data_IF_292379619637
#
_entry.id   IF_292379619637
#
_cell.length_a   1.000
_cell.length_b   1.000
_cell.length_c   1.000
_cell.angle_alpha   90.00
_cell.angle_beta   90.00
_cell.angle_gamma   90.00
#
_symmetry.space_group_name_H-M   'P 1'
#
loop_
_entity.id
_entity.type
_entity.pdbx_description
1 polymer ?
#
# COMPACT_ATOMS: atom_id res chain seq x y z
N UNK A 1 -48.17 -32.55 -40.00
CA UNK A 1 -47.33 -30.78 -39.91
C UNK A 1 -46.82 -30.48 -37.99
N UNK A 2 -47.50 -31.33 -37.34
CA UNK A 2 -47.41 -30.64 -35.93
C UNK A 2 -45.90 -31.47 -35.45
N UNK A 3 -45.84 -32.52 -35.85
CA UNK A 3 -44.73 -33.17 -35.55
C UNK A 3 -43.04 -32.67 -35.93
N UNK A 4 -42.87 -31.88 -36.93
CA UNK A 4 -41.78 -31.87 -37.96
C UNK A 4 -41.28 -30.76 -37.38
N UNK A 5 -41.89 -29.77 -36.70
CA UNK A 5 -41.59 -28.67 -35.92
C UNK A 5 -41.34 -28.75 -34.73
N UNK A 6 -41.51 -29.56 -33.95
CA UNK A 6 -41.24 -30.28 -32.24
C UNK A 6 -39.94 -30.52 -32.54
N UNK A 7 -39.33 -31.70 -33.56
CA UNK A 7 -38.23 -32.24 -33.66
C UNK A 7 -37.36 -31.03 -34.00
N UNK A 8 -37.25 -30.38 -34.73
CA UNK A 8 -36.83 -29.13 -35.34
C UNK A 8 -36.05 -27.72 -34.65
N UNK A 9 -37.37 -27.84 -33.18
CA UNK A 9 -37.62 -26.70 -31.97
C UNK A 9 -35.91 -27.64 -31.42
N UNK A 10 -36.84 -28.80 -30.98
CA UNK A 10 -35.76 -29.73 -30.09
C UNK A 10 -34.76 -29.80 -30.52
N UNK A 11 -34.26 -29.88 -31.31
CA UNK A 11 -32.84 -30.02 -32.08
C UNK A 11 -32.16 -28.65 -32.16
N UNK A 12 -32.64 -27.58 -32.81
CA UNK A 12 -32.44 -26.13 -32.49
C UNK A 12 -31.78 -25.97 -30.72
N UNK A 13 -32.79 -26.22 -30.00
CA UNK A 13 -32.62 -25.89 -28.23
C UNK A 13 -31.20 -26.68 -27.64
N UNK A 14 -30.76 -27.92 -28.74
CA UNK A 14 -30.03 -28.96 -28.11
C UNK A 14 -28.55 -28.48 -28.66
N UNK A 15 -28.59 -27.66 -29.95
CA UNK A 15 -27.52 -27.24 -30.34
C UNK A 15 -27.36 -26.36 -30.14
N UNK A 16 -27.64 -24.80 -29.30
CA UNK A 16 -27.57 -23.89 -28.71
C UNK A 16 -26.88 -24.75 -27.42
N UNK A 17 -27.62 -25.38 -26.40
CA UNK A 17 -26.88 -25.54 -25.59
C UNK A 17 -25.76 -26.49 -25.91
N UNK A 18 -24.94 -27.34 -26.68
CA UNK A 18 -24.01 -27.45 -27.37
C UNK A 18 -22.81 -26.54 -27.57
N UNK A 19 -23.20 -25.63 -27.81
CA UNK A 19 -22.59 -24.19 -29.03
C UNK A 19 -22.45 -23.22 -27.17
N UNK A 20 -22.97 -23.24 -26.15
CA UNK A 20 -22.94 -22.34 -25.01
C UNK A 20 -21.86 -23.52 -24.19
N UNK A 21 -22.26 -24.37 -23.92
CA UNK A 21 -21.40 -25.47 -22.99
C UNK A 21 -19.69 -25.26 -23.52
N UNK A 22 -19.80 -25.45 -25.28
CA UNK A 22 -18.62 -25.35 -25.60
C UNK A 22 -17.89 -24.05 -25.70
N UNK A 23 -18.09 -23.07 -25.99
CA UNK A 23 -18.03 -22.06 -25.51
C UNK A 23 -17.32 -21.60 -23.75
N UNK A 24 -18.33 -22.06 -22.95
CA UNK A 24 -17.57 -21.93 -21.59
C UNK A 24 -16.74 -22.91 -21.17
N UNK A 25 -16.71 -24.12 -21.71
CA UNK A 25 -15.81 -24.95 -21.63
C UNK A 25 -14.14 -24.20 -22.48
N UNK A 26 -14.57 -23.72 -23.63
CA UNK A 26 -13.02 -23.30 -24.15
C UNK A 26 -13.08 -21.49 -23.11
N UNK A 27 -13.94 -21.07 -22.77
CA UNK A 27 -13.46 -20.06 -21.60
C UNK A 27 -12.68 -20.67 -20.47
N UNK A 28 -13.20 -21.37 -19.77
CA UNK A 28 -12.48 -21.81 -19.06
C UNK A 28 -10.97 -22.53 -19.09
N UNK A 29 -11.35 -23.34 -20.12
CA UNK A 29 -9.97 -23.70 -20.28
C UNK A 29 -8.80 -22.13 -21.04
N UNK A 30 -9.20 -21.34 -21.08
CA UNK A 30 -8.34 -19.99 -21.24
C UNK A 30 -7.50 -19.29 -20.17
N UNK A 31 -8.73 -19.69 -19.01
CA UNK A 31 -8.58 -18.86 -17.58
C UNK A 31 -7.55 -20.34 -16.83
N UNK A 32 -7.29 -21.37 -17.45
CA UNK A 32 -6.68 -22.28 -16.43
C UNK A 32 -5.33 -22.04 -16.18
N UNK A 33 -4.44 -22.70 -15.10
CA UNK A 33 -3.28 -21.80 -15.24
C UNK A 33 -2.11 -23.38 -15.76
N UNK A 34 -1.04 -23.31 -15.87
CA UNK A 34 -0.13 -24.57 -15.99
C UNK A 34 -0.45 -25.95 -15.24
N UNK A 35 -1.01 -25.68 -14.51
CA UNK A 35 -1.31 -26.39 -13.54
C UNK A 35 -3.12 -27.52 -13.48
N UNK A 36 -3.65 -26.80 -14.24
CA UNK A 36 -5.30 -27.11 -15.04
C UNK A 36 -5.46 -26.38 -13.74
N UNK A 37 -5.21 -25.63 -12.83
CA UNK A 37 -5.98 -25.21 -12.49
C UNK A 37 -6.77 -23.72 -12.56
N UNK A 38 -7.86 -23.43 -12.23
CA UNK A 38 -8.53 -22.08 -12.79
C UNK A 38 -8.64 -21.19 -11.61
N UNK A 39 -7.29 -20.27 -11.72
CA UNK A 39 -7.47 -19.09 -10.57
C UNK A 39 -8.94 -18.43 -10.01
N UNK A 40 -9.58 -18.51 -8.85
CA UNK A 40 -10.20 -17.53 -8.13
C UNK A 40 -10.20 -16.45 -8.83
N UNK A 41 -11.41 -15.46 -9.09
CA UNK A 41 -11.23 -13.96 -9.49
C UNK A 41 -10.51 -13.13 -8.64
N UNK A 42 -9.08 -12.70 -9.08
CA UNK A 42 -8.51 -12.01 -8.21
C UNK A 42 -9.19 -11.01 -8.06
N UNK A 43 -8.81 -10.62 -6.74
CA UNK A 43 -9.43 -9.24 -6.56
C UNK A 43 -8.90 -8.30 -6.45
N UNK A 44 -10.31 -6.87 -6.71
CA UNK A 44 -9.91 -6.07 -7.48
C UNK A 44 -9.53 -5.04 -6.22
N UNK A 45 -8.47 -4.24 -6.70
CA UNK A 45 -8.17 -2.76 -5.26
C UNK A 45 -7.90 -1.69 -6.14
N UNK A 46 -8.70 -0.64 -5.74
CA UNK A 46 -9.15 0.84 -5.81
C UNK A 46 -7.38 1.42 -5.34
N UNK A 47 -6.61 2.23 -6.38
CA UNK A 47 -5.18 2.13 -5.99
C UNK A 47 -5.30 4.21 -6.15
N UNK A 48 -5.82 5.13 -4.94
CA UNK A 48 -6.07 6.52 -4.99
C UNK A 48 -4.13 7.04 -4.15
N UNK A 49 -4.20 7.97 -5.40
CA UNK A 49 -3.03 9.28 -4.84
C UNK A 49 -4.36 10.34 -4.92
N UNK A 50 -4.22 11.03 -3.49
CA UNK A 50 -4.86 12.16 -2.97
C UNK A 50 -4.16 13.18 -3.18
N UNK A 51 -4.56 14.54 -3.36
CA UNK A 51 -3.70 15.69 -3.78
C UNK A 51 -3.88 16.45 -2.82
N UNK A 52 -2.82 16.74 -1.83
CA UNK A 52 -2.60 17.97 -0.83
C UNK A 52 -3.57 18.65 -0.05
N UNK A 53 -4.29 18.65 1.11
CA UNK A 53 -5.47 19.96 1.18
C UNK A 53 -4.59 20.63 1.59
N UNK A 54 -3.57 20.97 2.00
CA UNK A 54 -3.21 22.34 2.25
C UNK A 54 -2.44 23.24 1.08
N UNK A 55 -2.63 22.46 0.17
CA UNK A 55 -1.78 23.45 -1.16
C UNK A 55 -0.35 23.44 -1.60
N UNK A 56 0.26 22.48 -0.92
CA UNK A 56 1.66 22.53 -0.61
C UNK A 56 1.72 20.73 -1.17
N UNK A 57 3.45 20.10 -1.05
CA UNK A 57 3.77 18.47 -1.38
C UNK A 57 3.16 18.03 -0.43
N UNK A 58 3.10 16.90 -0.31
CA UNK A 58 2.68 15.88 0.27
C UNK A 58 2.15 14.47 -0.46
N UNK A 59 2.71 13.96 0.60
CA UNK A 59 2.22 12.21 0.22
C UNK A 59 0.90 11.51 0.60
N UNK A 60 -0.06 11.19 -0.37
CA UNK A 60 -1.07 10.38 0.63
C UNK A 60 -1.83 9.31 -0.55
N UNK A 61 -1.20 8.03 -0.47
CA UNK A 61 -2.31 6.90 -1.29
C UNK A 61 -3.09 6.39 -0.29
N UNK A 62 -4.15 5.60 -0.88
CA UNK A 62 -4.66 4.35 -0.19
C UNK A 62 -4.71 3.25 -1.65
N UNK A 63 -4.56 1.98 -1.15
CA UNK A 63 -5.41 1.01 -1.83
C UNK A 63 -6.13 0.26 -1.02
N UNK A 64 -7.51 0.11 -1.57
CA UNK A 64 -8.92 -0.38 -1.10
C UNK A 64 -10.18 -1.11 -1.83
N UNK A 65 -10.13 -1.73 -1.23
CA UNK A 65 -11.77 -2.48 -1.81
C UNK A 65 -12.87 -2.25 -1.16
N UNK A 66 -13.93 -3.14 -0.73
CA UNK A 66 -15.15 -2.89 0.36
C UNK A 66 -14.55 -3.15 1.41
N UNK A 67 -13.78 -4.60 1.75
CA UNK A 67 -13.04 -5.20 2.77
C UNK A 67 -11.88 -4.84 3.44
N UNK A 68 -10.97 -4.02 2.48
CA UNK A 68 -9.69 -3.41 2.72
C UNK A 68 -9.43 -2.28 2.81
N UNK A 69 -8.69 -1.59 3.49
CA UNK A 69 -8.13 -0.45 3.50
C UNK A 69 -6.40 -0.28 3.82
N UNK A 70 -5.70 0.22 2.70
CA UNK A 70 -4.14 0.31 2.91
C UNK A 70 -4.10 1.87 2.79
N UNK A 71 -3.42 1.96 3.91
CA UNK A 71 -2.83 3.80 4.00
C UNK A 71 -1.43 4.21 3.56
N UNK A 72 -0.87 4.80 2.68
CA UNK A 72 0.33 4.75 2.69
C UNK A 72 0.86 7.07 2.52
N UNK A 73 1.19 6.65 3.36
CA UNK A 73 1.37 7.62 4.70
C UNK A 73 0.05 8.93 4.42
N UNK A 74 0.12 9.83 4.84
CA UNK A 74 -1.00 10.84 5.22
C UNK A 74 -1.29 12.61 4.28
N UNK A 75 0.12 12.72 4.30
CA UNK A 75 0.71 13.92 3.98
C UNK A 75 0.66 15.11 5.51
N UNK A 76 0.54 16.24 5.54
CA UNK A 76 0.90 17.27 6.38
C UNK A 76 -0.47 16.98 7.51
N UNK A 77 -0.36 17.52 8.93
CA UNK A 77 -1.06 17.52 9.93
C UNK A 77 -2.23 17.85 9.29
N UNK A 78 -2.29 19.29 8.46
CA UNK A 78 -3.56 20.02 8.01
C UNK A 78 -4.55 18.79 7.07
N UNK A 79 -4.01 17.58 6.53
CA UNK A 79 -4.67 16.87 5.63
C UNK A 79 -5.35 15.79 7.24
N UNK A 80 -5.07 15.65 8.09
CA UNK A 80 -5.97 14.93 9.11
C UNK A 80 -7.48 14.57 8.72
N UNK A 81 -7.93 16.08 8.67
CA UNK A 81 -9.59 16.28 8.35
C UNK A 81 -9.95 14.92 6.99
N UNK A 82 -9.49 15.85 6.57
CA UNK A 82 -9.51 14.47 4.51
C UNK A 82 -8.89 12.89 4.79
N UNK A 83 -7.81 12.39 5.43
CA UNK A 83 -7.79 11.43 5.67
C UNK A 83 -8.81 10.84 6.67
N UNK A 84 -9.22 11.07 7.85
CA UNK A 84 -10.61 10.76 8.71
C UNK A 84 -11.82 10.69 7.58
N UNK A 85 -11.58 11.69 6.79
CA UNK A 85 -13.27 10.96 5.73
C UNK A 85 -13.07 10.40 4.55
N UNK A 86 -11.93 9.55 4.29
CA UNK A 86 -11.44 8.43 3.48
C UNK A 86 -11.74 7.18 4.95
N UNK A 87 -11.00 7.42 6.00
CA UNK A 87 -10.89 6.11 6.63
C UNK A 87 -12.42 5.97 7.31
N UNK A 88 -13.55 6.58 7.43
CA UNK A 88 -15.01 6.61 7.51
C UNK A 88 -15.43 6.10 6.47
N UNK A 89 -15.12 6.07 5.04
CA UNK A 89 -15.67 5.15 4.11
C UNK A 89 -15.40 3.77 4.33
N UNK A 90 -14.30 3.17 5.43
CA UNK A 90 -13.95 1.92 5.27
C UNK A 90 -14.29 1.75 6.83
N UNK A 91 -15.55 2.27 7.18
CA UNK A 91 -16.12 1.57 8.59
C UNK A 91 -14.67 2.03 9.53
N UNK A 92 -14.54 3.20 9.31
CA UNK A 92 -13.37 4.02 10.54
C UNK A 92 -12.34 2.72 10.91
N UNK A 93 -12.12 1.99 9.86
CA UNK A 93 -10.99 0.52 9.73
C UNK A 93 -9.72 0.61 8.85
N UNK A 94 -8.38 1.24 9.12
CA UNK A 94 -7.52 0.84 8.63
C UNK A 94 -6.95 -0.66 8.80
N UNK A 95 -6.66 -1.48 7.82
CA UNK A 95 -5.99 -2.62 8.08
C UNK A 95 -4.65 -2.85 7.82
N UNK A 96 -3.85 -1.65 7.50
CA UNK A 96 -2.44 -1.19 7.45
C UNK A 96 -2.18 0.47 7.36
N UNK A 97 -1.07 0.84 7.92
CA UNK A 97 -0.75 2.14 7.90
C UNK A 97 0.53 2.28 7.52
N UNK A 98 1.51 2.29 6.27
CA UNK A 98 2.42 2.38 5.66
C UNK A 98 2.99 3.60 5.99
N UNK A 99 4.09 4.25 6.72
CA UNK A 99 4.78 5.30 7.11
C UNK A 99 6.33 5.52 6.57
N UNK A 100 6.27 6.03 5.19
CA UNK A 100 7.64 6.00 4.62
C UNK A 100 8.76 6.35 5.03
N UNK A 101 8.21 7.44 5.48
CA UNK A 101 9.29 7.88 6.70
C UNK A 101 8.56 9.41 7.71
N UNK A 102 9.05 9.67 8.51
CA UNK A 102 8.54 10.47 9.52
C UNK A 102 8.67 11.93 9.23
N UNK A 103 8.77 12.42 8.02
CA UNK A 103 8.65 13.79 7.84
C UNK A 103 7.34 14.38 7.65
N UNK A 104 7.23 16.26 7.75
CA UNK A 104 5.93 16.10 8.40
C UNK A 104 4.70 16.01 6.63
N UNK A 105 5.25 15.93 5.76
CA UNK A 105 4.21 15.02 4.68
C UNK A 105 4.04 14.30 4.20
N UNK A 106 4.41 13.59 5.03
CA UNK A 106 4.39 11.75 5.16
C UNK A 106 3.39 11.49 6.51
N UNK A 107 4.27 11.81 7.83
CA UNK A 107 3.58 11.24 8.81
C UNK A 107 2.80 12.60 9.40
N UNK A 108 2.44 13.84 9.42
CA UNK A 108 1.89 14.63 9.75
C UNK A 108 0.65 14.85 10.28
N UNK A 109 -0.46 13.88 9.11
CA UNK A 109 -1.42 13.54 9.57
C UNK A 109 -1.61 12.27 10.41
N UNK A 110 -1.00 11.06 9.93
CA UNK A 110 -0.80 10.14 11.22
C UNK A 110 -0.99 10.24 12.36
N UNK A 111 -0.12 10.95 12.81
CA UNK A 111 0.21 12.24 14.35
C UNK A 111 -1.30 12.22 14.83
N UNK A 112 -1.61 13.27 14.14
CA UNK A 112 -3.07 14.13 14.36
C UNK A 112 -3.89 13.14 14.89
N UNK A 113 -3.73 11.90 13.48
CA UNK A 113 -5.26 11.11 13.89
C UNK A 113 -4.75 9.82 15.04
N UNK A 114 -4.02 9.32 15.11
CA UNK A 114 -3.19 8.04 16.41
C UNK A 114 -3.22 8.78 17.47
N UNK A 115 -2.75 10.26 18.16
CA UNK A 115 -2.79 10.86 19.48
C UNK A 115 -4.12 10.80 19.69
N UNK A 116 -5.01 10.73 18.30
CA UNK A 116 -6.79 11.14 19.26
C UNK A 116 -7.49 10.41 17.76
N UNK A 117 -7.88 8.69 17.73
CA UNK A 117 -8.06 8.17 16.89
C UNK A 117 -9.58 7.90 16.75
N UNK A 118 -10.16 8.74 17.99
CA UNK A 118 -11.61 8.67 17.83
C UNK A 118 -12.22 7.18 18.06
N UNK A 119 -13.18 7.18 16.89
CA UNK A 119 -13.47 5.79 16.71
C UNK A 119 -13.02 4.72 15.64
N UNK A 120 -11.41 5.41 15.11
CA UNK A 120 -11.13 5.24 13.92
C UNK A 120 -9.73 3.76 14.93
N UNK A 121 -9.90 2.37 14.16
CA UNK A 121 -9.49 1.12 14.33
C UNK A 121 -8.27 1.27 13.85
N UNK A 122 -7.13 1.25 13.47
CA UNK A 122 -5.77 0.81 12.91
C UNK A 122 -4.84 -0.59 13.36
N UNK A 123 -5.25 -1.30 12.34
CA UNK A 123 -4.43 -2.81 12.55
C UNK A 123 -2.86 -2.83 12.90
N UNK A 124 -2.84 -2.43 12.10
CA UNK A 124 -0.86 -2.50 11.48
C UNK A 124 -0.21 -1.33 11.10
N UNK A 125 0.68 -0.74 12.00
CA UNK A 125 1.74 0.23 11.57
C UNK A 125 2.49 -0.51 10.51
N UNK A 126 3.22 0.15 9.89
CA UNK A 126 4.43 0.05 8.93
C UNK A 126 5.24 1.30 8.99
N UNK A 127 6.72 1.28 9.66
CA UNK A 127 7.17 2.58 9.22
C UNK A 127 8.69 1.59 9.20
N UNK A 128 9.79 2.59 8.58
CA UNK A 128 11.13 2.41 8.13
C UNK A 128 12.15 2.36 9.08
N UNK A 129 11.69 1.95 10.33
CA UNK A 129 12.35 1.97 11.68
C UNK A 129 13.77 3.48 11.83
N UNK A 130 13.37 4.08 11.76
CA UNK A 130 14.20 5.17 11.66
C UNK A 130 14.96 5.50 13.23
N UNK A 131 16.02 5.87 13.40
CA UNK A 131 16.45 5.93 14.40
C UNK A 131 16.28 7.70 15.11
N UNK A 132 15.91 7.77 16.01
CA UNK A 132 15.00 9.04 16.57
C UNK A 132 16.20 9.82 17.38
N UNK A 133 17.33 9.05 17.52
CA UNK A 133 18.41 9.97 18.39
C UNK A 133 19.53 10.42 17.59
N UNK A 134 19.70 9.62 16.30
CA UNK A 134 20.43 9.90 15.55
C UNK A 134 19.79 10.59 14.43
N UNK A 135 18.80 10.69 14.15
CA UNK A 135 18.41 12.57 13.07
C UNK A 135 18.49 13.42 14.70
N UNK A 136 17.64 13.52 15.95
CA UNK A 136 17.99 14.46 16.46
C UNK A 136 19.35 15.23 16.26
N UNK A 137 20.38 14.25 16.68
CA UNK A 137 21.98 14.80 16.64
C UNK A 137 22.52 15.43 15.08
N UNK A 138 22.21 14.54 14.30
CA UNK A 138 22.38 14.72 12.80
C UNK A 138 21.30 14.91 11.74
N UNK A 139 20.21 15.16 12.14
CA UNK A 139 18.95 15.85 10.96
C UNK A 139 19.20 17.14 10.56
N UNK A 140 18.65 17.29 9.18
CA UNK A 140 19.18 18.57 8.42
C UNK A 140 18.16 19.81 9.02
N UNK A 141 18.10 20.50 8.84
CA UNK A 141 17.68 21.66 9.19
C UNK A 141 15.25 22.01 8.85
N UNK A 142 15.70 21.44 7.84
CA UNK A 142 14.50 20.87 7.21
C UNK A 142 13.68 19.72 7.56
N UNK A 143 14.65 18.78 8.72
CA UNK A 143 13.50 18.38 9.36
C UNK A 143 12.85 18.33 10.53
N UNK A 144 11.78 18.22 10.56
CA UNK A 144 10.91 18.51 11.44
C UNK A 144 10.53 18.11 12.83
N UNK A 145 12.40 18.03 13.53
CA UNK A 145 12.22 17.18 14.40
C UNK A 145 11.51 16.88 15.21
N UNK A 146 10.37 18.30 15.43
CA UNK A 146 9.02 18.08 16.42
C UNK A 146 7.54 17.21 15.95
N UNK A 147 7.98 16.73 14.22
CA UNK A 147 6.75 15.81 14.08
C UNK A 147 7.39 14.49 14.17
N UNK A 148 8.57 14.23 14.13
CA UNK A 148 9.51 12.74 14.45
C UNK A 148 9.23 12.51 15.94
N UNK A 149 9.57 13.61 16.94
CA UNK A 149 9.58 13.51 18.42
C UNK A 149 7.97 12.54 18.19
N UNK A 150 7.19 13.42 17.77
CA UNK A 150 5.37 12.95 18.10
C UNK A 150 5.54 11.68 17.52
N UNK A 151 5.57 11.38 16.26
CA UNK A 151 5.80 9.84 15.35
C UNK A 151 6.51 8.99 16.69
N UNK A 152 7.52 9.15 17.04
CA UNK A 152 8.32 8.17 17.93
C UNK A 152 7.65 7.85 18.99
N UNK A 153 7.54 9.19 19.52
CA UNK A 153 6.98 8.87 20.83
C UNK A 153 5.07 8.39 21.06
N UNK A 154 4.82 8.25 19.46
CA UNK A 154 3.10 7.80 19.74
C UNK A 154 3.34 6.39 19.57
N UNK A 155 4.69 5.54 18.55
CA UNK A 155 4.80 4.37 17.59
C UNK A 155 5.82 3.62 18.96
N UNK A 156 6.67 3.95 19.55
CA UNK A 156 7.66 3.23 20.52
C UNK A 156 7.30 1.99 21.10
N UNK A 157 6.16 2.33 22.03
CA UNK A 157 5.81 1.09 22.48
C UNK A 157 4.63 0.48 22.12
N UNK A 158 4.00 1.15 21.03
CA UNK A 158 2.48 0.39 20.72
C UNK A 158 2.93 -0.46 20.17
N UNK A 159 1.66 -1.47 20.63
CA UNK A 159 1.81 -3.02 20.26
C UNK A 159 1.56 -3.72 18.76
N UNK A 160 1.10 -2.81 17.60
CA UNK A 160 0.41 -2.89 16.90
C UNK A 160 1.74 -2.38 15.43
N UNK A 161 2.71 -1.66 15.72
CA UNK A 161 3.96 -1.21 14.99
C UNK A 161 5.32 -2.29 14.22
N UNK A 162 5.50 -2.47 13.47
CA UNK A 162 6.20 -3.11 12.93
C UNK A 162 7.16 -2.30 12.38
N UNK A 163 8.58 -2.24 12.49
CA UNK A 163 9.61 -1.12 11.95
C UNK A 163 9.88 -2.29 10.40
N UNK A 164 10.05 -2.06 9.70
CA UNK A 164 10.45 -2.76 8.00
C UNK A 164 11.93 -2.73 7.98
N UNK A 165 12.49 -3.69 7.36
CA UNK A 165 13.92 -3.67 7.23
C UNK A 165 13.90 -4.01 5.21
N UNK A 166 15.06 -3.41 4.70
CA UNK A 166 15.52 -4.25 3.36
C UNK A 166 15.30 -5.77 3.48
N UNK A 167 14.44 -6.08 2.38
CA UNK A 167 14.33 -7.83 2.42
C UNK A 167 12.91 -8.51 3.36
N UNK A 168 12.69 -7.44 3.37
CA UNK A 168 11.22 -7.75 3.96
C UNK A 168 10.19 -8.22 3.29
N UNK A 169 9.23 -9.43 3.44
CA UNK A 169 8.34 -9.38 2.69
C UNK A 169 7.44 -9.69 3.94
N UNK A 170 6.08 -8.67 3.95
CA UNK A 170 4.81 -9.04 4.52
C UNK A 170 3.81 -8.94 4.12
N UNK A 171 2.78 -10.12 4.54
CA UNK A 171 1.36 -10.61 4.07
C UNK A 171 0.17 -9.22 4.14
N UNK A 172 -0.12 -8.80 3.47
CA UNK A 172 -1.30 -7.41 3.98
C UNK A 172 -2.61 -8.48 4.05
N UNK A 173 -3.79 -7.44 4.43
CA UNK A 173 -4.63 -7.68 4.27
C UNK A 173 -5.53 -8.04 2.87
N UNK A 174 -6.35 -8.94 3.16
CA UNK A 174 -6.46 -9.65 1.79
C UNK A 174 -5.69 -10.25 0.87
N UNK A 175 -5.40 -10.65 -0.36
CA UNK A 175 -3.80 -11.04 -1.10
C UNK A 175 -3.01 -10.11 -1.40
N UNK A 176 -2.67 -9.48 -0.67
CA UNK A 176 -1.38 -8.16 -1.07
C UNK A 176 -0.18 -8.46 -0.17
N UNK A 177 0.35 -8.13 -1.04
CA UNK A 177 2.23 -8.78 -0.29
C UNK A 177 2.78 -7.48 -0.39
N UNK A 178 3.46 -7.02 0.73
CA UNK A 178 4.49 -6.00 0.89
C UNK A 178 5.64 -6.38 0.87
N UNK A 179 6.45 -5.92 -0.28
CA UNK A 179 8.38 -6.20 -0.38
C UNK A 179 8.88 -5.03 -0.22
N UNK A 180 10.01 -4.83 0.54
CA UNK A 180 10.63 -3.93 1.08
C UNK A 180 12.37 -4.44 0.23
N UNK A 181 12.54 -3.18 -0.78
CA UNK A 181 14.00 -2.89 -1.02
C UNK A 181 14.48 -1.69 -0.52
N UNK A 182 14.26 -0.70 0.18
CA UNK A 182 15.05 0.04 0.98
C UNK A 182 14.27 0.94 2.36
N UNK A 183 15.05 0.72 3.35
CA UNK A 183 14.15 0.95 4.80
C UNK A 183 15.84 1.96 5.51
N UNK A 184 15.22 2.37 6.83
CA UNK A 184 16.54 2.60 7.73
C UNK A 184 17.54 1.71 8.02
N UNK A 185 19.06 1.57 7.77
CA UNK A 185 20.06 0.94 8.00
C UNK A 185 21.43 1.04 7.89
N UNK A 186 22.66 0.64 8.30
CA UNK A 186 23.83 1.54 8.37
C UNK A 186 24.49 1.73 6.91
N UNK A 187 23.44 0.54 6.27
CA UNK A 187 24.51 0.64 4.55
C UNK A 187 23.52 1.60 4.24
N UNK A 188 22.73 2.20 4.31
CA UNK A 188 21.80 3.79 4.03
C UNK A 188 22.76 4.70 4.28
N UNK A 189 22.94 4.54 5.59
CA UNK A 189 23.43 5.97 6.61
C UNK A 189 24.79 6.15 5.87
N UNK A 190 25.79 4.95 5.42
CA UNK A 190 26.94 4.97 5.12
C UNK A 190 27.24 5.75 3.73
N UNK A 191 26.04 5.14 3.19
CA UNK A 191 26.08 5.97 1.08
C UNK A 191 25.58 6.80 1.20
N UNK A 192 24.87 7.60 2.76
CA UNK A 192 24.29 9.49 2.17
C UNK A 192 25.68 10.24 2.43
N UNK A 193 25.91 10.83 1.29
CA UNK A 193 27.02 11.61 1.15
C UNK A 193 27.20 12.88 1.73
N UNK A 194 27.70 13.99 1.55
CA UNK A 194 27.38 15.21 2.16
C UNK A 194 26.52 16.24 2.23
N UNK A 195 25.63 15.80 1.81
CA UNK A 195 23.88 15.97 2.13
C UNK A 195 23.16 15.89 3.12
N UNK A 196 23.55 15.07 3.98
CA UNK A 196 23.02 14.24 5.13
C UNK A 196 21.43 13.66 4.85
N UNK A 197 20.71 13.82 3.57
CA UNK A 197 19.68 13.42 3.59
C UNK A 197 19.48 11.99 4.14
N UNK A 198 19.02 12.05 5.68
CA UNK A 198 19.22 10.74 5.99
C UNK A 198 17.95 9.94 6.25
N UNK A 199 17.20 11.20 6.35
CA UNK A 199 15.64 10.96 6.26
C UNK A 199 14.99 10.68 4.73
N UNK A 200 14.91 10.86 3.69
CA UNK A 200 14.52 11.17 2.43
C UNK A 200 15.43 9.88 2.09
N UNK A 201 16.78 9.68 1.83
CA UNK A 201 17.58 8.17 1.43
C UNK A 201 17.20 7.02 2.08
N UNK A 202 16.64 6.81 3.74
CA UNK A 202 16.30 6.05 4.10
C UNK A 202 14.85 5.88 4.05
N UNK A 203 14.05 6.53 3.24
CA UNK A 203 12.48 5.97 3.71
C UNK A 203 12.31 5.02 2.99
N UNK A 204 10.98 4.46 3.04
CA UNK A 204 10.56 2.87 2.77
C UNK A 204 10.82 3.10 0.97
N UNK A 205 11.57 2.31 -0.20
CA UNK A 205 11.36 1.73 -0.93
C UNK A 205 10.75 0.47 -1.04
N UNK A 206 9.49 0.26 -1.84
CA UNK A 206 8.36 -0.96 -1.36
C UNK A 206 7.59 -1.47 -2.33
N UNK A 207 7.11 -2.41 -3.04
CA UNK A 207 6.47 -2.56 -4.14
C UNK A 207 5.71 -3.14 -3.32
N UNK A 208 4.06 -3.26 -3.67
CA UNK A 208 2.38 -3.70 -3.22
C UNK A 208 2.27 -4.65 -3.97
N UNK A 209 1.94 -5.93 -3.86
CA UNK A 209 1.68 -6.86 -5.33
C UNK A 209 0.52 -7.35 -5.02
N UNK A 210 -0.19 -7.62 -5.93
CA UNK A 210 -1.94 -8.79 -5.57
C UNK A 210 -1.59 -9.57 -6.61
N UNK A 211 -2.64 -10.41 -7.12
CA UNK A 211 -2.61 -11.08 -7.65
C UNK A 211 -2.25 -11.26 -9.11
N UNK A 212 -2.46 -9.93 -9.70
CA UNK A 212 -2.00 -9.73 -10.98
C UNK A 212 -1.41 -8.39 -11.62
N UNK A 213 -1.04 -7.07 -10.54
CA UNK A 213 -0.86 -6.40 -10.28
C UNK A 213 0.33 -6.07 -9.31
N UNK A 214 1.19 -5.08 -9.54
CA UNK A 214 2.24 -4.45 -8.37
C UNK A 214 2.23 -3.05 -8.67
N UNK A 215 2.46 -2.29 -7.52
CA UNK A 215 2.98 -0.93 -7.80
C UNK A 215 4.23 -0.62 -6.67
N UNK A 216 5.30 -0.02 -7.00
CA UNK A 216 6.20 0.52 -6.40
C UNK A 216 6.14 2.03 -6.41
N UNK A 217 6.02 1.83 -4.80
CA UNK A 217 6.47 3.29 -3.85
C UNK A 217 8.18 3.48 -4.05
N UNK A 218 8.44 4.92 -4.47
CA UNK A 218 9.86 5.45 -3.97
C UNK A 218 9.97 6.27 -2.89
N UNK A 219 8.59 6.69 -2.48
CA UNK A 219 9.05 7.97 -1.32
C UNK A 219 9.73 8.99 -1.88
N UNK A 220 10.74 9.58 -1.17
CA UNK A 220 11.63 10.60 -1.59
C UNK A 220 13.13 9.90 -1.63
N UNK A 221 13.74 8.85 -1.71
CA UNK A 221 14.41 8.47 -1.94
C UNK A 221 15.09 9.41 -3.31
N UNK A 222 16.07 9.97 -3.43
CA UNK A 222 17.27 10.70 -3.77
C UNK A 222 17.80 9.64 -5.41
N UNK A 223 18.40 10.33 -6.22
CA UNK A 223 18.65 9.79 -7.64
C UNK A 223 20.17 9.22 -6.98
N UNK A 224 20.71 9.96 -6.53
CA UNK A 224 22.02 9.87 -5.59
C UNK A 224 22.15 8.38 -5.01
N UNK A 225 21.02 8.01 -5.00
CA UNK A 225 20.98 6.25 -4.29
C UNK A 225 20.96 5.62 -5.21
N UNK A 226 20.78 5.30 -6.32
CA UNK A 226 21.02 4.77 -7.43
C UNK A 226 22.12 3.43 -7.71
N UNK A 227 23.33 4.02 -7.00
CA UNK A 227 24.19 3.24 -7.10
C UNK A 227 24.14 1.78 -5.75
N UNK A 228 23.63 2.03 -5.04
CA UNK A 228 23.53 1.74 -3.67
C UNK A 228 22.30 0.83 -3.90
N UNK A 229 20.76 1.32 -4.53
CA UNK A 229 19.46 0.44 -5.36
C UNK A 229 20.06 -0.76 -5.81
N UNK A 230 20.91 -0.48 -7.17
CA UNK A 230 21.15 -1.23 -8.18
C UNK A 230 22.46 -2.29 -7.86
N UNK A 231 23.21 -1.88 -6.66
CA UNK A 231 24.48 -2.55 -6.71
C UNK A 231 24.10 -4.12 -5.95
#
# INVERSE_FOLDING_TARGET
MKKKNLLSTILLILSVLLLSGAAWFSYQKSRMDSTGHIPDPATEYLITQYADATGVQGTFYTISNNDTLIIIDGGWAGNADAVRKVIAKHNNTVDAWIISHPHQDHAGAFNVIYANPGEITIKNIYDNGFDYDFIEAAGEPYDDITVMETFHALTKDAGNVTHLKRGDNIALAGDLTLSVFNAWDESVLSTVGDEKDYQNNASLLFKISGAQNSMLFCSDIKYDMNDYLLG
#
